data_IF_444612010270
#
_entry.id   IF_444612010270
#
_cell.length_a   1.000
_cell.length_b   1.000
_cell.length_c   1.000
_cell.angle_alpha   90.00
_cell.angle_beta   90.00
_cell.angle_gamma   90.00
#
_symmetry.space_group_name_H-M   'P 1'
#
loop_
_entity.id
_entity.type
_entity.pdbx_description
1 polymer ?
#
# COMPACT_ATOMS: atom_id res chain seq x y z
N UNK A 1 -35.00 -4.49 -9.19
CA UNK A 1 -33.22 -4.48 -9.22
C UNK A 1 -33.05 -5.83 -8.44
N UNK A 2 -32.08 -6.80 -8.93
CA UNK A 2 -31.80 -7.47 -8.32
C UNK A 2 -31.34 -7.48 -6.57
N UNK A 3 -31.65 -8.85 -6.09
CA UNK A 3 -31.09 -8.75 -4.52
C UNK A 3 -29.28 -8.58 -4.27
N UNK A 4 -28.82 -8.69 -4.86
CA UNK A 4 -26.95 -8.21 -4.30
C UNK A 4 -26.89 -7.30 -5.27
N UNK A 5 -27.54 -6.50 -6.39
CA UNK A 5 -27.37 -4.90 -6.39
C UNK A 5 -27.80 -4.30 -5.26
N UNK A 6 -29.13 -4.58 -4.75
CA UNK A 6 -29.69 -3.90 -3.37
C UNK A 6 -28.75 -3.98 -2.67
N UNK A 7 -27.67 -5.05 -2.15
CA UNK A 7 -27.19 -5.16 -1.09
C UNK A 7 -25.69 -4.56 -1.61
N UNK A 8 -25.09 -4.36 -2.54
CA UNK A 8 -24.04 -3.89 -2.66
C UNK A 8 -24.32 -2.18 -3.08
N UNK A 9 -25.25 -1.85 -3.38
CA UNK A 9 -25.61 -0.27 -3.27
C UNK A 9 -25.78 0.15 -1.70
N UNK A 10 -26.55 -0.49 -0.56
CA UNK A 10 -26.47 -0.56 0.17
C UNK A 10 -25.13 -0.52 1.22
N UNK A 11 -24.50 -1.22 0.85
CA UNK A 11 -22.99 -1.25 1.55
C UNK A 11 -22.13 -0.12 1.33
N UNK A 12 -21.99 0.16 -0.29
CA UNK A 12 -22.01 1.67 -0.79
C UNK A 12 -22.07 3.36 0.09
N UNK A 13 -23.56 3.37 -0.24
CA UNK A 13 -24.04 4.33 0.66
C UNK A 13 -23.74 4.70 2.05
N UNK A 14 -23.96 3.34 2.76
CA UNK A 14 -23.56 3.26 4.24
C UNK A 14 -22.09 3.54 4.82
N UNK A 15 -21.00 3.69 3.48
CA UNK A 15 -19.92 3.95 3.93
C UNK A 15 -19.29 5.72 3.81
N UNK A 16 -20.15 5.76 2.74
CA UNK A 16 -19.93 7.00 2.42
C UNK A 16 -20.41 8.54 3.74
N UNK A 17 -19.64 9.16 3.89
CA UNK A 17 -20.46 10.47 4.53
C UNK A 17 -21.41 10.56 3.79
N UNK A 18 -22.74 11.18 4.93
CA UNK A 18 -24.03 11.80 4.22
C UNK A 18 -23.39 13.17 2.93
N UNK A 19 -22.58 13.80 3.35
CA UNK A 19 -22.11 15.17 2.66
C UNK A 19 -21.37 15.19 1.03
N UNK A 20 -20.79 13.25 0.85
CA UNK A 20 -20.15 13.46 -0.10
C UNK A 20 -20.82 12.10 -0.96
N UNK A 21 -22.13 11.86 -0.37
CA UNK A 21 -23.17 11.22 -1.17
C UNK A 21 -23.42 12.05 -2.73
N UNK A 22 -24.23 13.27 -2.83
CA UNK A 22 -24.30 13.98 -3.77
C UNK A 22 -23.36 14.03 -4.54
N UNK A 23 -21.96 14.31 -4.34
CA UNK A 23 -20.38 14.28 -5.21
C UNK A 23 -20.30 12.76 -6.14
N UNK A 24 -20.28 11.57 -4.87
CA UNK A 24 -20.07 10.46 -5.60
C UNK A 24 -21.23 10.16 -6.68
N UNK A 25 -22.46 10.02 -6.54
CA UNK A 25 -24.09 9.75 -7.67
C UNK A 25 -23.55 10.64 -8.53
N UNK A 26 -23.62 11.64 -8.73
CA UNK A 26 -23.09 12.92 -9.85
C UNK A 26 -21.97 12.20 -10.69
N UNK A 27 -20.64 11.70 -10.05
CA UNK A 27 -19.57 11.41 -10.49
C UNK A 27 -19.80 10.02 -10.90
N UNK A 28 -20.69 9.26 -10.73
CA UNK A 28 -21.56 7.80 -11.36
C UNK A 28 -22.06 8.09 -12.24
N UNK A 29 -22.78 8.72 -13.20
CA UNK A 29 -23.35 9.83 -14.08
C UNK A 29 -24.78 8.31 -14.90
N UNK A 30 -24.82 8.17 -14.00
CA UNK A 30 -26.01 6.86 -14.26
C UNK A 30 -27.57 7.32 -13.67
N UNK A 31 -28.00 8.39 -13.06
CA UNK A 31 -28.96 9.55 -12.62
C UNK A 31 -28.97 10.11 -13.18
N UNK A 32 -30.34 10.46 -13.15
CA UNK A 32 -30.08 11.94 -14.18
C UNK A 32 -30.01 13.14 -13.20
N UNK A 33 -29.95 14.33 -13.68
CA UNK A 33 -30.13 15.95 -12.90
C UNK A 33 -31.53 15.76 -11.98
N UNK A 34 -32.41 15.68 -12.72
CA UNK A 34 -33.30 15.92 -12.13
C UNK A 34 -33.61 14.48 -10.41
N UNK A 35 -33.23 13.21 -10.78
CA UNK A 35 -33.28 12.49 -9.94
C UNK A 35 -31.89 13.19 -9.06
N UNK A 36 -31.58 13.12 -9.26
CA UNK A 36 -30.26 13.67 -8.11
C UNK A 36 -30.92 15.39 -7.46
N UNK A 37 -31.66 16.04 -7.57
CA UNK A 37 -32.11 17.07 -7.21
C UNK A 37 -33.10 16.58 -6.11
N UNK A 38 -34.09 15.41 -6.61
CA UNK A 38 -35.30 15.02 -5.78
C UNK A 38 -35.05 14.52 -4.44
N UNK A 39 -33.89 13.86 -4.09
CA UNK A 39 -32.81 13.04 -3.75
C UNK A 39 -32.99 14.47 -1.96
N UNK A 40 -33.73 14.37 -1.07
CA UNK A 40 -33.08 15.06 -0.39
C UNK A 40 -32.66 14.48 1.01
N UNK A 41 -30.91 14.99 0.60
CA UNK A 41 -29.74 14.45 1.51
C UNK A 41 -29.61 14.59 3.22
N UNK A 42 -30.62 15.25 3.31
CA UNK A 42 -31.20 15.43 5.06
C UNK A 42 -31.56 14.47 6.02
N UNK A 43 -31.97 13.45 4.78
CA UNK A 43 -32.89 12.47 5.77
C UNK A 43 -31.86 11.68 6.26
N UNK A 44 -32.04 10.42 6.86
CA UNK A 44 -31.03 9.50 7.14
C UNK A 44 -30.82 8.74 6.11
N UNK A 45 -29.57 8.14 6.14
CA UNK A 45 -28.77 6.87 4.96
C UNK A 45 -30.02 6.00 4.93
N UNK A 46 -30.62 5.27 5.56
CA UNK A 46 -31.66 4.37 5.16
C UNK A 46 -32.75 4.90 4.07
N UNK A 47 -32.99 6.15 4.54
CA UNK A 47 -33.82 6.77 3.43
C UNK A 47 -33.83 7.19 2.02
N UNK A 48 -32.54 7.43 1.78
CA UNK A 48 -31.63 8.18 0.85
C UNK A 48 -31.49 7.04 0.01
N UNK A 49 -31.18 5.38 0.50
CA UNK A 49 -30.97 4.36 -0.41
C UNK A 49 -31.79 3.90 -1.29
N UNK A 50 -33.35 3.77 0.21
CA UNK A 50 -34.50 3.48 -0.58
C UNK A 50 -34.68 4.30 -1.87
N UNK A 51 -34.57 5.76 -1.36
CA UNK A 51 -34.88 6.31 -2.92
C UNK A 51 -33.96 6.62 -4.05
N UNK A 52 -32.60 5.93 -3.18
CA UNK A 52 -31.85 5.66 -4.89
C UNK A 52 -32.37 4.59 -5.19
N UNK A 53 -32.62 3.47 -4.46
CA UNK A 53 -33.20 2.32 -5.48
C UNK A 53 -34.23 2.33 -6.06
N UNK A 54 -35.03 3.25 -6.26
CA UNK A 54 -36.67 3.46 -6.72
C UNK A 54 -36.19 4.31 -7.54
N UNK A 55 -35.33 5.20 -7.42
CA UNK A 55 -34.05 5.73 -8.84
C UNK A 55 -33.82 4.70 -10.16
N UNK A 56 -33.04 3.81 -9.49
CA UNK A 56 -32.41 2.64 -10.35
C UNK A 56 -33.23 1.62 -10.64
N UNK A 57 -34.49 1.54 -9.89
CA UNK A 57 -35.38 0.58 -10.70
C UNK A 57 -35.90 1.33 -11.92
N UNK A 58 -36.07 2.31 -11.85
CA UNK A 58 -36.83 3.30 -12.92
C UNK A 58 -35.82 3.76 -13.90
N UNK A 59 -35.00 3.61 -13.83
CA UNK A 59 -33.68 3.61 -14.96
C UNK A 59 -33.31 2.41 -15.28
N UNK A 60 -33.80 1.23 -14.68
CA UNK A 60 -33.74 -0.32 -15.18
C UNK A 60 -31.99 -0.37 -14.93
N UNK A 61 -31.30 -0.11 -13.93
CA UNK A 61 -29.79 -0.12 -13.72
C UNK A 61 -29.55 -2.11 -13.10
N UNK A 62 -29.03 -2.41 -13.67
CA UNK A 62 -28.15 -3.66 -12.93
C UNK A 62 -26.67 -3.50 -12.28
N UNK A 63 -27.01 -4.74 -12.29
CA UNK A 63 -25.48 -4.73 -11.24
C UNK A 63 -24.24 -4.42 -11.60
N UNK A 64 -23.40 -4.51 -13.17
CA UNK A 64 -22.97 -3.71 -13.52
C UNK A 64 -22.81 -2.17 -13.53
N UNK A 65 -23.98 -1.52 -13.21
CA UNK A 65 -23.92 -0.44 -12.92
C UNK A 65 -23.74 -0.14 -11.46
N UNK A 66 -23.84 -0.81 -11.00
CA UNK A 66 -24.14 -0.77 -8.80
C UNK A 66 -22.63 -0.76 -8.88
N UNK A 67 -21.65 -1.90 -9.41
CA UNK A 67 -20.41 -1.82 -9.20
C UNK A 67 -19.20 -0.89 -10.01
N UNK A 68 -19.93 -0.27 -11.02
CA UNK A 68 -19.34 1.05 -10.96
C UNK A 68 -19.62 1.66 -10.05
N UNK A 69 -20.66 2.17 -9.33
CA UNK A 69 -20.46 3.26 -8.43
C UNK A 69 -19.65 2.78 -7.42
N UNK A 70 -19.27 1.23 -7.02
CA UNK A 70 -18.57 0.86 -5.96
C UNK A 70 -17.02 1.30 -6.06
N UNK A 71 -16.84 1.06 -7.37
CA UNK A 71 -15.43 1.12 -7.98
C UNK A 71 -15.09 2.94 -7.96
N UNK A 72 -15.96 3.21 -8.14
CA UNK A 72 -15.50 5.18 -7.76
C UNK A 72 -15.36 5.15 -6.51
N UNK A 73 -16.25 4.90 -5.92
CA UNK A 73 -15.75 5.02 -4.29
C UNK A 73 -14.94 4.71 -3.95
N UNK A 74 -14.22 3.40 -4.10
CA UNK A 74 -12.90 3.17 -3.85
C UNK A 74 -11.41 4.03 -4.75
N UNK A 75 -11.89 4.44 -5.84
CA UNK A 75 -11.27 5.25 -6.31
C UNK A 75 -10.78 6.84 -5.75
N UNK A 76 -12.41 7.20 -5.37
CA UNK A 76 -12.06 7.98 -4.51
C UNK A 76 -11.53 7.99 -2.94
N UNK A 77 -11.23 7.28 -2.42
CA UNK A 77 -11.04 6.47 -1.07
C UNK A 77 -10.20 5.30 -1.31
N UNK A 78 -9.13 5.07 -1.90
CA UNK A 78 -8.22 3.97 -1.98
C UNK A 78 -7.71 3.63 -0.07
N UNK A 79 -7.90 4.68 0.88
CA UNK A 79 -6.79 4.22 1.92
C UNK A 79 -8.13 3.35 3.02
N UNK A 80 -9.22 3.12 2.56
CA UNK A 80 -10.42 2.00 3.22
C UNK A 80 -9.46 1.28 4.01
N UNK A 81 -8.90 0.17 3.57
CA UNK A 81 -8.82 -0.86 3.68
C UNK A 81 -6.54 -1.20 3.26
N UNK A 82 -5.71 -2.47 3.72
CA UNK A 82 -4.78 -2.48 3.98
C UNK A 82 -4.74 -2.75 2.71
N UNK A 83 -3.64 -2.41 1.73
CA UNK A 83 -2.77 -2.76 0.76
C UNK A 83 -1.47 -3.83 0.93
N UNK A 84 -1.42 -4.68 0.02
CA UNK A 84 -0.14 -5.34 -0.18
C UNK A 84 0.10 -5.26 -1.87
N UNK A 85 1.84 -4.86 -1.69
CA UNK A 85 2.88 -4.71 -2.38
C UNK A 85 3.21 -6.16 -3.03
N UNK A 86 2.83 -6.58 -4.37
CA UNK A 86 3.98 -7.46 -4.87
C UNK A 86 4.89 -6.89 -5.98
N UNK A 87 5.68 -7.68 -6.26
CA UNK A 87 6.60 -7.11 -7.42
C UNK A 87 6.62 -8.67 -8.65
N UNK A 88 6.58 -8.41 -10.00
CA UNK A 88 6.26 -9.27 -10.89
C UNK A 88 8.11 -8.96 -11.43
N UNK A 89 8.46 -10.03 -11.53
CA UNK A 89 9.95 -10.30 -12.05
C UNK A 89 10.14 -11.61 -12.66
N UNK A 90 11.29 -11.65 -13.57
CA UNK A 90 11.61 -12.26 -14.47
C UNK A 90 10.84 -11.52 -16.17
N UNK A 91 10.76 -10.51 -16.64
CA UNK A 91 10.21 -9.82 -17.74
C UNK A 91 10.53 -10.26 -18.42
N UNK A 92 9.93 -10.49 -19.51
CA UNK A 92 10.23 -11.20 -20.77
C UNK A 92 10.56 -10.00 -21.94
N UNK A 93 11.01 -10.07 -23.36
CA UNK A 93 11.85 -8.71 -23.61
C UNK A 93 10.56 -8.36 -24.37
N UNK A 94 9.19 -8.44 -24.45
CA UNK A 94 8.00 -7.63 -24.31
C UNK A 94 7.44 -7.44 -23.72
N UNK A 95 7.38 -7.62 -22.39
CA UNK A 95 6.70 -7.25 -20.87
C UNK A 95 6.68 -5.81 -20.91
N UNK A 96 7.43 -5.29 -21.32
CA UNK A 96 7.58 -3.79 -21.41
C UNK A 96 6.41 -2.48 -21.98
N UNK A 97 6.31 -3.45 -23.29
CA UNK A 97 5.48 -3.13 -24.30
C UNK A 97 3.46 -4.14 -24.43
N UNK A 98 3.35 -4.49 -22.90
CA UNK A 98 1.81 -4.91 -23.08
C UNK A 98 1.25 -3.52 -23.19
N UNK A 99 -0.25 -3.71 -24.09
CA UNK A 99 -1.04 -3.00 -24.44
C UNK A 99 -1.75 -3.25 -23.51
N UNK A 100 -2.77 -2.31 -23.07
CA UNK A 100 -3.96 -2.12 -22.42
C UNK A 100 -4.92 -3.13 -22.86
N UNK A 101 -5.13 -3.34 -24.09
CA UNK A 101 -6.04 -4.22 -24.41
C UNK A 101 -5.76 -5.74 -24.65
N UNK A 102 -4.08 -5.84 -24.94
CA UNK A 102 -3.95 -7.01 -24.74
C UNK A 102 -4.37 -7.87 -23.02
N UNK A 103 -3.37 -6.44 -22.45
CA UNK A 103 -3.28 -7.62 -20.70
C UNK A 103 -5.11 -7.54 -20.35
N UNK A 104 -5.86 -6.60 -20.86
CA UNK A 104 -7.24 -7.15 -20.25
C UNK A 104 -8.02 -8.20 -20.84
N UNK A 105 -7.32 -8.51 -22.11
CA UNK A 105 -7.86 -9.65 -22.79
C UNK A 105 -7.15 -10.82 -22.44
N UNK A 106 -6.22 -11.09 -21.88
CA UNK A 106 -4.91 -11.88 -21.17
C UNK A 106 -5.49 -12.37 -19.83
N UNK A 107 -5.71 -11.33 -19.28
CA UNK A 107 -6.25 -10.94 -17.81
C UNK A 107 -7.44 -11.81 -17.79
N UNK A 108 -8.64 -11.53 -18.45
CA UNK A 108 -9.99 -12.22 -18.39
C UNK A 108 -9.90 -13.83 -18.69
N UNK A 109 -9.19 -13.90 -19.99
CA UNK A 109 -9.72 -15.20 -20.55
C UNK A 109 -8.71 -16.12 -19.45
N UNK A 110 -7.55 -15.93 -19.02
CA UNK A 110 -6.50 -16.82 -18.03
C UNK A 110 -7.83 -16.98 -16.88
N UNK A 111 -8.58 -15.93 -16.40
CA UNK A 111 -9.30 -16.29 -14.80
C UNK A 111 -10.56 -16.79 -15.13
N UNK A 112 -11.03 -16.66 -16.29
CA UNK A 112 -12.24 -17.72 -16.98
C UNK A 112 -12.01 -18.74 -17.46
N UNK A 113 -11.05 -19.09 -17.76
CA UNK A 113 -10.32 -20.59 -17.73
C UNK A 113 -10.39 -21.18 -16.57
N UNK A 114 -10.19 -20.65 -15.35
CA UNK A 114 -9.58 -21.41 -14.03
C UNK A 114 -11.24 -21.25 -13.15
N UNK A 115 -12.52 -20.03 -13.56
CA UNK A 115 -12.83 -20.15 -12.09
C UNK A 115 -14.37 -19.60 -13.10
N UNK A 116 -15.39 -20.69 -13.09
CA UNK A 116 -16.40 -20.65 -14.19
C UNK A 116 -16.98 -19.37 -13.23
N UNK A 117 -17.07 -19.24 -11.95
CA UNK A 117 -18.14 -17.92 -11.39
C UNK A 117 -17.42 -16.85 -11.28
N UNK A 118 -16.93 -16.07 -11.90
CA UNK A 118 -16.27 -14.82 -11.33
C UNK A 118 -16.49 -13.29 -12.30
N UNK A 119 -16.59 -12.10 -11.52
CA UNK A 119 -17.10 -10.75 -12.29
C UNK A 119 -15.81 -10.16 -12.09
N UNK A 120 -15.28 -9.67 -13.67
CA UNK A 120 -13.86 -9.07 -13.06
C UNK A 120 -14.17 -7.31 -14.29
N UNK A 121 -14.24 -6.92 -13.22
CA UNK A 121 -14.19 -5.27 -13.96
C UNK A 121 -12.92 -4.61 -14.15
N UNK A 122 -12.61 -3.92 -14.64
CA UNK A 122 -11.65 -3.08 -15.27
C UNK A 122 -11.50 -1.27 -15.60
N UNK A 123 -10.81 -0.21 -14.86
CA UNK A 123 -11.04 0.76 -15.18
C UNK A 123 -10.00 1.25 -15.41
N UNK A 124 -9.19 2.33 -16.29
CA UNK A 124 -8.30 3.29 -16.74
C UNK A 124 -8.68 4.29 -15.62
N UNK A 125 -7.28 4.59 -14.44
CA UNK A 125 -7.52 5.62 -13.93
C UNK A 125 -6.48 7.03 -14.50
N UNK A 126 -6.92 8.15 -14.53
CA UNK A 126 -6.04 9.63 -14.58
C UNK A 126 -4.73 9.27 -14.54
N UNK A 127 -4.30 8.93 -14.02
CA UNK A 127 -2.62 8.30 -13.62
C UNK A 127 -1.94 7.23 -14.26
N UNK A 128 -2.61 6.52 -15.49
CA UNK A 128 -2.37 5.58 -15.89
C UNK A 128 -2.62 4.26 -15.36
N UNK A 129 -2.96 4.41 -14.06
CA UNK A 129 -2.98 2.83 -13.19
C UNK A 129 -4.26 2.22 -13.37
N UNK A 130 -4.25 0.65 -13.53
CA UNK A 130 -5.46 0.26 -13.97
C UNK A 130 -5.84 -0.95 -12.86
N UNK A 131 -6.96 -0.01 -12.57
CA UNK A 131 -7.90 -0.63 -11.12
C UNK A 131 -8.43 -1.82 -11.95
N UNK A 132 -8.45 -2.71 -11.19
CA UNK A 132 -9.22 -4.08 -11.81
C UNK A 132 -10.34 -4.49 -10.15
N UNK A 133 -11.44 -4.26 -9.83
CA UNK A 133 -12.37 -5.30 -9.01
C UNK A 133 -12.89 -6.46 -9.29
N UNK A 134 -12.48 -7.54 -8.50
CA UNK A 134 -12.81 -9.05 -8.97
C UNK A 134 -13.59 -9.57 -7.64
N UNK A 135 -14.95 -9.96 -8.13
CA UNK A 135 -15.94 -10.47 -7.15
C UNK A 135 -15.76 -12.00 -7.33
N UNK A 136 -15.37 -13.02 -6.25
CA UNK A 136 -15.07 -14.47 -6.50
C UNK A 136 -15.83 -15.21 -6.26
N UNK A 137 -16.39 -16.10 -7.44
CA UNK A 137 -17.35 -17.47 -6.43
C UNK A 137 -16.58 -18.41 -6.71
N UNK A 138 -17.08 -19.81 -6.51
CA UNK A 138 -16.92 -20.94 -6.91
C UNK A 138 -17.88 -21.63 -7.98
N UNK A 139 -17.38 -22.90 -7.68
CA UNK A 139 -18.06 -23.86 -8.48
C UNK A 139 -19.33 -24.44 -8.32
N UNK A 140 -19.52 -23.52 -7.34
CA UNK A 140 -21.21 -23.52 -7.11
C UNK A 140 -21.97 -22.51 -6.65
N UNK A 141 -21.33 -21.24 -6.45
CA UNK A 141 -21.49 -20.44 -5.77
C UNK A 141 -21.30 -18.94 -7.14
N UNK A 142 -22.56 -18.03 -7.14
CA UNK A 142 -22.13 -16.51 -7.80
C UNK A 142 -21.37 -15.76 -7.11
N UNK A 143 -20.77 -15.13 -7.63
CA UNK A 143 -19.59 -14.38 -7.27
C UNK A 143 -20.23 -13.36 -6.43
N UNK A 144 -19.13 -13.25 -5.31
CA UNK A 144 -19.61 -12.83 -4.05
C UNK A 144 -19.05 -11.15 -4.16
N UNK A 145 -20.39 -10.23 -4.60
CA UNK A 145 -19.74 -9.03 -5.00
C UNK A 145 -19.93 -8.18 -3.15
N UNK A 146 -20.60 -8.56 -2.58
CA UNK A 146 -19.84 -7.95 -1.01
C UNK A 146 -18.19 -8.21 -0.62
N UNK A 147 -17.43 -9.41 -0.84
CA UNK A 147 -16.10 -9.05 -0.95
C UNK A 147 -15.21 -9.04 -1.46
N UNK A 148 -15.11 -8.29 -2.65
CA UNK A 148 -14.53 -8.02 -4.04
C UNK A 148 -12.74 -7.37 -3.41
N UNK A 149 -11.76 -8.50 -4.25
CA UNK A 149 -10.79 -7.73 -4.08
C UNK A 149 -10.67 -7.04 -5.13
N UNK A 150 -9.54 -5.93 -4.95
CA UNK A 150 -9.30 -4.99 -5.80
C UNK A 150 -7.47 -5.06 -5.98
N UNK A 151 -7.25 -4.77 -7.24
CA UNK A 151 -5.90 -4.51 -7.81
C UNK A 151 -5.67 -3.28 -8.42
N UNK A 152 -4.69 -2.91 -8.36
CA UNK A 152 -4.31 -1.58 -9.01
C UNK A 152 -2.54 -1.73 -9.25
N UNK A 153 -2.02 -1.45 -10.80
CA UNK A 153 -1.42 -1.91 -11.41
C UNK A 153 -1.09 -0.63 -12.31
N UNK A 154 0.44 -0.12 -12.69
CA UNK A 154 1.14 0.33 -13.70
C UNK A 154 2.04 -0.26 -14.82
N UNK A 155 1.38 -0.58 -15.92
CA UNK A 155 1.69 -1.48 -16.55
C UNK A 155 3.26 -1.33 -17.20
N UNK A 156 3.75 -0.21 -16.94
CA UNK A 156 5.33 0.31 -16.89
C UNK A 156 6.00 0.04 -15.59
N UNK A 157 5.42 -0.70 -15.11
CA UNK A 157 6.26 -0.53 -13.60
C UNK A 157 6.02 -2.35 -13.00
N UNK A 158 6.86 -2.77 -12.75
CA UNK A 158 6.71 -4.40 -12.00
C UNK A 158 6.06 -4.49 -11.06
N UNK A 159 5.56 -3.27 -10.19
CA UNK A 159 4.53 -3.64 -8.94
C UNK A 159 2.69 -3.42 -9.41
N UNK A 160 2.40 -4.79 -8.66
CA UNK A 160 1.00 -4.46 -8.29
C UNK A 160 0.69 -4.37 -6.42
N UNK A 161 -0.74 -3.81 -6.61
CA UNK A 161 -0.94 -3.29 -5.44
C UNK A 161 -2.12 -4.19 -5.16
N UNK A 162 -2.32 -4.67 -4.32
CA UNK A 162 -3.76 -5.79 -3.98
C UNK A 162 -4.37 -5.75 -2.63
N UNK A 163 -5.52 -6.12 -2.59
CA UNK A 163 -6.39 -5.58 -1.19
C UNK A 163 -7.47 -6.34 -1.06
N UNK A 164 -8.03 -6.57 -0.05
CA UNK A 164 -8.94 -7.70 -0.13
C UNK A 164 -8.70 -9.05 -0.79
N UNK A 165 -7.65 -9.83 -0.60
CA UNK A 165 -7.72 -10.90 -1.49
C UNK A 165 -7.55 -12.02 -0.15
N UNK A 166 -8.48 -13.19 -0.34
CA UNK A 166 -8.99 -14.14 0.60
C UNK A 166 -7.60 -15.32 -0.21
N UNK A 167 -7.04 -15.97 0.93
CA UNK A 167 -6.11 -16.60 0.04
C UNK A 167 -6.11 -17.82 -0.66
N UNK A 168 -7.23 -18.27 -0.76
CA UNK A 168 -7.57 -19.36 -1.55
C UNK A 168 -7.93 -18.78 -3.16
N UNK A 169 -7.64 -17.62 -3.12
CA UNK A 169 -7.64 -16.97 -4.83
C UNK A 169 -6.22 -16.65 -4.96
N UNK A 170 -5.13 -16.55 -3.97
CA UNK A 170 -3.83 -16.16 -4.31
C UNK A 170 -3.30 -16.23 -5.64
N UNK A 171 -3.42 -17.92 -5.78
CA UNK A 171 -2.45 -18.63 -6.78
C UNK A 171 -3.48 -18.34 -8.12
N UNK A 172 -4.37 -18.21 -8.22
CA UNK A 172 -5.32 -17.88 -9.61
C UNK A 172 -5.14 -16.10 -9.55
N UNK A 173 -5.36 -15.25 -8.64
CA UNK A 173 -4.27 -13.86 -9.04
C UNK A 173 -2.94 -13.75 -9.61
N UNK A 174 -2.76 -14.44 -8.71
CA UNK A 174 -0.80 -14.01 -9.11
C UNK A 174 -0.84 -14.89 -10.42
N UNK A 175 -1.05 -16.00 -10.64
CA UNK A 175 -1.02 -16.76 -12.57
C UNK A 175 -1.39 -15.59 -13.30
N UNK A 176 -2.91 -15.03 -12.77
CA UNK A 176 -3.31 -14.24 -14.48
C UNK A 176 -2.52 -13.07 -14.42
N UNK A 177 -2.07 -12.50 -13.64
CA UNK A 177 -1.14 -10.53 -13.21
C UNK A 177 0.24 -11.43 -14.29
N UNK A 178 1.07 -12.30 -13.55
CA UNK A 178 2.33 -13.33 -14.66
C UNK A 178 1.67 -13.37 -15.63
N UNK A 179 1.01 -14.20 -16.41
CA UNK A 179 0.33 -14.19 -17.96
C UNK A 179 -0.19 -12.76 -18.09
N UNK A 180 -0.93 -12.78 -17.89
CA UNK A 180 -1.25 -11.16 -18.52
C UNK A 180 -0.55 -10.14 -18.47
N UNK A 181 0.71 -10.28 -17.63
CA UNK A 181 1.99 -9.26 -18.06
C UNK A 181 3.37 -9.88 -18.21
N UNK A 182 3.22 -10.61 -18.83
CA UNK A 182 4.27 -11.38 -19.57
C UNK A 182 5.59 -11.96 -18.71
N UNK A 183 5.45 -11.88 -17.69
CA UNK A 183 6.75 -12.06 -16.49
C UNK A 183 6.71 -13.62 -16.13
N UNK A 184 8.08 -13.50 -15.80
CA UNK A 184 8.24 -15.17 -15.60
C UNK A 184 7.44 -15.71 -14.33
N UNK A 185 7.81 -14.92 -12.35
CA UNK A 185 6.77 -14.85 -11.77
C UNK A 185 6.51 -13.57 -10.94
N UNK A 186 6.16 -13.89 -9.54
CA UNK A 186 5.76 -12.68 -8.94
C UNK A 186 5.83 -13.16 -7.64
N UNK A 187 6.36 -11.82 -6.75
CA UNK A 187 6.89 -12.26 -5.09
C UNK A 187 6.57 -11.27 -4.23
N UNK A 188 6.14 -11.45 -3.53
CA UNK A 188 5.61 -10.76 -1.93
C UNK A 188 6.41 -9.52 -2.41
N UNK A 189 6.14 -8.43 -2.11
CA UNK A 189 6.75 -7.22 -2.05
C UNK A 189 7.42 -6.91 -0.33
N UNK A 190 6.85 -7.28 0.63
CA UNK A 190 7.08 -7.33 2.16
C UNK A 190 6.53 -5.88 2.74
N UNK A 191 5.87 -5.36 1.72
CA UNK A 191 5.27 -4.16 1.98
C UNK A 191 3.55 -3.97 2.13
N UNK A 192 3.22 -3.59 3.50
CA UNK A 192 1.63 -3.61 3.59
C UNK A 192 1.34 -2.39 4.59
N UNK A 193 0.29 -1.51 3.65
CA UNK A 193 0.20 -0.19 4.61
C UNK A 193 -1.83 0.07 4.22
N UNK A 194 -2.37 0.95 4.86
CA UNK A 194 -3.74 1.62 4.40
C UNK A 194 -3.07 2.37 3.33
N UNK A 195 -2.35 3.22 3.57
CA UNK A 195 -1.77 4.38 2.28
C UNK A 195 -1.78 4.04 1.11
N UNK A 196 -2.53 3.49 -0.10
CA UNK A 196 -2.07 3.38 -1.29
C UNK A 196 -0.94 3.78 -2.12
N UNK A 197 -1.58 5.49 -1.52
CA UNK A 197 -0.52 6.89 -2.11
C UNK A 197 0.76 6.40 -1.16
N UNK A 198 1.13 6.14 -0.03
CA UNK A 198 2.62 5.91 0.79
C UNK A 198 3.14 4.82 0.44
N UNK A 199 2.16 3.78 -0.48
CA UNK A 199 2.57 2.80 -1.03
C UNK A 199 3.46 3.08 -2.06
N UNK A 200 3.18 3.68 -2.87
CA UNK A 200 3.14 4.21 -4.31
C UNK A 200 4.56 4.89 -4.56
N UNK A 201 4.58 5.72 -3.30
CA UNK A 201 5.65 6.38 -3.26
C UNK A 201 7.01 6.20 -2.72
N UNK A 202 7.07 4.93 -1.78
CA UNK A 202 8.11 4.29 -1.46
C UNK A 202 8.23 3.53 -2.63
N UNK A 203 7.24 2.39 -3.48
CA UNK A 203 8.26 1.79 -4.12
C UNK A 203 8.64 2.32 -5.87
N UNK A 204 7.53 3.56 -6.15
CA UNK A 204 7.96 4.02 -7.62
C UNK A 204 9.01 5.20 -7.30
N UNK A 205 10.06 5.32 -6.36
CA UNK A 205 10.95 6.29 -6.30
C UNK A 205 9.98 7.22 -6.09
N UNK A 206 9.13 8.00 -5.64
CA UNK A 206 8.35 9.35 -5.91
C UNK A 206 8.88 9.80 -4.16
N UNK A 207 9.52 9.11 -3.40
CA UNK A 207 9.74 9.36 -2.00
C UNK A 207 11.70 9.25 -2.29
N UNK A 208 12.18 10.91 -2.43
CA UNK A 208 13.67 10.92 -2.54
C UNK A 208 13.92 11.08 -1.09
N UNK A 209 14.82 9.97 -0.71
CA UNK A 209 15.48 10.09 0.34
C UNK A 209 16.92 10.51 0.01
N UNK A 210 17.09 12.02 0.08
CA UNK A 210 17.85 12.52 -0.06
C UNK A 210 18.92 12.66 0.82
N UNK A 211 20.15 12.08 0.54
CA UNK A 211 21.17 12.54 1.26
C UNK A 211 21.67 13.63 1.38
N UNK A 212 22.02 14.70 2.12
CA UNK A 212 22.49 15.52 1.96
C UNK A 212 24.33 15.98 1.11
N UNK A 213 24.17 16.20 0.05
CA UNK A 213 25.42 16.95 -0.33
C UNK A 213 25.33 17.84 0.76
N UNK A 214 26.70 18.35 1.09
CA UNK A 214 27.26 19.39 1.83
C UNK A 214 26.53 20.56 1.99
N UNK A 215 25.21 21.36 0.99
CA UNK A 215 25.40 22.60 0.52
C UNK A 215 24.20 23.03 0.72
N UNK A 216 23.29 22.60 1.72
CA UNK A 216 21.78 23.11 2.10
C UNK A 216 21.56 23.35 3.47
N UNK A 217 22.25 24.17 3.80
CA UNK A 217 21.88 24.54 5.46
C UNK A 217 20.68 25.78 4.99
N UNK A 218 19.95 25.41 5.26
CA UNK A 218 18.42 26.17 5.32
C UNK A 218 18.54 26.98 6.58
N UNK A 219 19.12 28.06 6.89
CA UNK A 219 18.98 29.06 8.45
C UNK A 219 17.80 29.35 8.62
N UNK A 220 16.68 28.83 9.83
CA UNK A 220 15.74 28.89 10.31
C UNK A 220 16.11 29.61 11.65
N UNK A 221 16.34 31.31 11.18
CA UNK A 221 16.31 32.19 12.24
C UNK A 221 15.23 31.85 13.38
N UNK A 222 15.62 31.46 14.39
CA UNK A 222 14.74 31.94 15.89
C UNK A 222 15.20 32.59 16.61
N UNK A 223 14.61 33.61 16.87
CA UNK A 223 14.75 35.33 17.31
C UNK A 223 14.35 34.88 18.66
N UNK A 224 15.19 34.34 19.57
CA UNK A 224 14.86 34.91 21.29
C UNK A 224 16.94 34.65 21.81
N UNK A 225 17.09 35.81 21.74
CA UNK A 225 18.48 35.86 22.72
C UNK A 225 18.80 34.22 23.53
N UNK A 226 19.74 33.99 24.07
CA UNK A 226 19.97 33.06 24.58
C UNK A 226 20.68 33.81 25.70
N UNK A 227 20.21 33.42 27.22
CA UNK A 227 20.78 33.56 28.47
C UNK A 227 22.30 33.66 28.88
N UNK A 228 22.47 32.19 28.46
CA UNK A 228 24.10 31.67 28.09
C UNK A 228 24.68 31.86 26.57
N UNK A 229 25.10 32.79 26.10
CA UNK A 229 25.17 32.71 24.53
C UNK A 229 26.18 31.05 23.74
N UNK A 230 27.20 30.58 25.16
CA UNK A 230 28.11 29.68 24.68
C UNK A 230 27.12 28.34 24.70
N UNK A 231 26.40 28.10 25.84
CA UNK A 231 25.49 26.53 26.36
C UNK A 231 24.40 26.61 24.96
N UNK A 232 23.46 27.89 24.63
CA UNK A 232 23.01 28.25 23.32
C UNK A 232 23.14 27.44 22.37
N UNK A 233 24.25 28.05 21.32
CA UNK A 233 25.30 27.47 20.31
C UNK A 233 25.39 26.26 20.70
N UNK A 234 26.12 25.50 21.72
CA UNK A 234 26.19 23.82 22.15
C UNK A 234 24.95 23.15 21.90
N UNK A 235 23.85 23.49 22.38
CA UNK A 235 23.08 22.93 22.28
C UNK A 235 21.93 22.98 20.96
N UNK A 236 22.18 24.13 20.27
CA UNK A 236 21.60 24.51 19.00
C UNK A 236 22.15 23.56 17.66
N UNK A 237 23.86 23.54 17.65
CA UNK A 237 24.74 22.54 17.25
C UNK A 237 23.97 20.83 17.30
N UNK A 238 23.97 20.78 18.61
CA UNK A 238 23.78 19.43 18.59
C UNK A 238 22.26 19.14 17.74
N UNK A 239 21.15 19.84 18.14
CA UNK A 239 20.49 19.90 17.60
C UNK A 239 19.92 19.69 16.08
N UNK A 240 20.32 20.28 15.58
CA UNK A 240 21.07 20.60 13.99
C UNK A 240 21.37 19.60 13.53
N UNK A 241 22.15 18.90 14.50
CA UNK A 241 22.82 17.70 13.56
C UNK A 241 22.24 16.12 14.18
N UNK A 242 20.97 16.54 15.06
CA UNK A 242 20.33 15.38 15.34
C UNK A 242 18.90 15.33 14.50
N UNK A 243 18.55 16.71 14.32
CA UNK A 243 17.46 17.07 12.89
C UNK A 243 18.43 16.10 11.39
N UNK A 244 19.84 16.31 11.32
CA UNK A 244 19.81 16.21 10.09
C UNK A 244 20.65 14.08 9.70
N UNK A 245 20.60 14.04 11.06
CA UNK A 245 21.05 12.80 11.05
C UNK A 245 19.72 11.58 11.02
N UNK A 246 18.33 12.39 11.51
CA UNK A 246 16.86 12.13 11.10
C UNK A 246 16.42 12.16 9.58
N UNK A 247 16.92 13.49 8.87
CA UNK A 247 16.57 13.42 8.14
C UNK A 247 17.31 12.85 6.77
N UNK A 248 18.81 12.35 7.31
CA UNK A 248 19.45 11.64 6.45
C UNK A 248 18.70 10.32 6.21
N UNK A 249 17.98 9.27 8.00
CA UNK A 249 17.93 8.09 7.98
C UNK A 249 16.07 8.08 7.12
N UNK A 250 15.58 8.90 7.31
CA UNK A 250 13.98 9.14 6.92
C UNK A 250 14.06 10.23 5.68
N UNK A 251 14.70 11.18 5.33
CA UNK A 251 14.28 11.85 4.36
C UNK A 251 13.93 13.38 4.84
N UNK A 252 14.12 15.05 4.03
CA UNK A 252 13.81 15.57 4.30
C UNK A 252 12.18 16.25 4.35
N UNK A 253 11.66 15.62 3.42
CA UNK A 253 10.09 15.83 2.88
C UNK A 253 9.27 15.15 3.28
N UNK A 254 7.52 15.39 3.04
CA UNK A 254 6.58 14.76 3.89
C UNK A 254 6.60 13.11 3.78
N UNK A 255 6.90 12.68 4.45
CA UNK A 255 7.25 11.21 4.76
C UNK A 255 5.96 10.53 4.16
N UNK A 256 6.16 9.18 3.80
CA UNK A 256 5.17 8.20 2.95
C UNK A 256 4.40 7.64 4.85
N UNK A 257 2.73 7.75 4.51
CA UNK A 257 2.10 7.29 5.95
C UNK A 257 2.25 6.16 5.87
N UNK A 258 2.99 5.51 6.80
CA UNK A 258 3.08 4.49 7.14
C UNK A 258 2.57 3.57 8.41
N UNK A 259 2.11 2.84 8.59
CA UNK A 259 1.34 2.90 9.74
C UNK A 259 1.74 1.58 10.90
N UNK A 260 2.54 0.44 10.14
CA UNK A 260 3.24 -0.38 11.25
C UNK A 260 4.46 -0.85 10.16
N UNK A 261 5.24 -1.39 11.27
CA UNK A 261 6.72 -2.31 10.60
C UNK A 261 7.11 -3.34 11.46
N UNK A 262 7.72 -4.93 10.87
CA UNK A 262 7.44 -5.55 11.49
C UNK A 262 8.73 -6.17 11.44
N UNK A 263 9.38 -6.83 12.33
CA UNK A 263 10.74 -7.64 12.08
C UNK A 263 10.69 -9.08 12.82
N UNK A 264 10.95 -9.34 12.13
CA UNK A 264 10.67 -11.32 12.84
C UNK A 264 12.33 -11.70 12.67
N UNK A 265 13.04 -11.52 13.99
CA UNK A 265 14.24 -12.31 14.76
C UNK A 265 13.69 -13.66 14.26
N UNK A 266 14.91 -14.56 13.87
CA UNK A 266 14.84 -15.97 13.57
C UNK A 266 16.43 -16.28 13.09
N UNK A 267 17.06 -16.76 14.88
CA UNK A 267 18.58 -16.19 15.28
C UNK A 267 18.81 -17.52 16.15
N UNK A 268 20.21 -17.78 16.26
CA UNK A 268 20.49 -18.89 16.88
C UNK A 268 21.35 -18.41 17.99
N UNK A 269 20.95 -18.77 19.44
CA UNK A 269 21.76 -18.19 20.70
C UNK A 269 23.49 -18.74 20.29
N UNK A 270 24.12 -17.12 20.37
CA UNK A 270 25.62 -17.31 20.24
C UNK A 270 25.99 -17.03 21.69
N UNK A 271 26.32 -18.00 22.47
CA UNK A 271 26.60 -17.56 24.08
C UNK A 271 27.98 -18.19 24.06
N UNK A 272 29.10 -17.59 24.31
CA UNK A 272 30.36 -17.81 24.51
C UNK A 272 30.42 -18.64 26.10
N UNK A 273 29.56 -18.97 26.71
CA UNK A 273 29.52 -19.82 27.58
C UNK A 273 29.28 -21.30 27.55
N UNK A 274 30.26 -22.20 28.03
CA UNK A 274 29.94 -23.28 28.79
C UNK A 274 29.24 -23.85 29.38
N UNK A 275 27.95 -23.65 28.92
CA UNK A 275 26.60 -23.62 29.15
C UNK A 275 25.49 -24.44 28.28
N UNK A 276 25.41 -25.32 27.80
CA UNK A 276 24.44 -26.36 27.55
C UNK A 276 23.56 -25.72 26.62
N UNK A 277 23.22 -24.29 25.92
CA UNK A 277 22.29 -23.79 25.16
C UNK A 277 22.86 -23.61 23.77
N UNK A 278 24.05 -23.46 24.06
CA UNK A 278 24.69 -23.07 22.55
C UNK A 278 24.84 -23.94 21.43
N UNK A 279 24.95 -25.45 22.35
CA UNK A 279 24.92 -26.53 21.30
C UNK A 279 23.65 -27.10 20.76
N UNK A 280 22.59 -26.31 21.09
CA UNK A 280 20.94 -26.37 20.64
C UNK A 280 20.56 -25.51 19.23
N UNK A 281 20.42 -26.31 18.17
CA UNK A 281 20.26 -25.99 16.66
C UNK A 281 18.54 -24.63 16.91
N UNK A 282 18.45 -25.22 17.95
CA UNK A 282 16.80 -24.21 18.78
C UNK A 282 17.32 -22.98 18.07
N UNK A 283 16.36 -22.60 17.39
CA UNK A 283 16.54 -20.98 16.82
C UNK A 283 15.25 -20.48 17.71
N UNK A 284 15.92 -19.48 18.31
CA UNK A 284 14.96 -18.23 19.24
C UNK A 284 14.49 -17.13 18.13
N UNK A 285 12.92 -17.48 18.24
CA UNK A 285 11.53 -16.38 17.67
C UNK A 285 11.50 -14.91 18.51
N UNK A 286 11.72 -14.38 17.64
CA UNK A 286 11.29 -12.66 18.56
C UNK A 286 10.56 -11.99 17.30
N UNK A 287 9.26 -11.21 18.00
CA UNK A 287 8.44 -10.47 16.92
C UNK A 287 8.75 -9.13 17.70
N UNK A 288 9.03 -7.85 16.78
CA UNK A 288 9.10 -6.08 17.41
C UNK A 288 8.53 -5.52 16.19
N UNK A 289 7.25 -5.14 16.84
CA UNK A 289 6.64 -4.31 15.86
C UNK A 289 6.26 -2.79 16.14
N UNK A 290 6.31 -2.40 15.01
CA UNK A 290 6.00 -0.90 15.29
C UNK A 290 5.09 -0.15 14.80
N UNK A 291 4.14 0.66 15.35
CA UNK A 291 3.07 1.02 15.50
C UNK A 291 3.19 2.69 15.52
N UNK A 292 2.15 3.41 14.15
CA UNK A 292 1.76 4.65 14.91
C UNK A 292 0.98 5.25 13.40
N UNK A 293 0.27 6.16 13.80
CA UNK A 293 -0.52 7.19 12.72
C UNK A 293 0.54 7.32 11.26
N UNK A 294 1.84 7.88 11.75
CA UNK A 294 2.76 8.09 10.82
C UNK A 294 4.19 7.46 10.90
N UNK A 295 4.70 6.26 11.21
CA UNK A 295 5.70 5.56 11.46
C UNK A 295 6.70 6.14 11.01
N UNK A 296 7.18 6.99 9.95
CA UNK A 296 8.27 7.42 9.83
C UNK A 296 8.44 8.58 10.02
N UNK A 297 7.20 9.49 9.81
CA UNK A 297 7.55 10.57 10.98
C UNK A 297 7.53 10.96 12.82
N UNK A 298 7.16 9.59 12.92
CA UNK A 298 7.73 9.24 14.60
C UNK A 298 8.59 8.63 14.18
N UNK A 299 9.71 8.11 13.64
CA UNK A 299 11.21 7.88 14.08
C UNK A 299 11.74 8.63 13.58
N UNK A 300 11.25 9.86 12.67
CA UNK A 300 12.12 10.94 12.57
C UNK A 300 12.27 12.12 13.32
N UNK A 301 11.03 11.73 14.77
CA UNK A 301 10.71 12.90 15.39
C UNK A 301 11.96 12.93 16.57
N UNK A 302 11.44 11.05 16.82
CA UNK A 302 11.69 10.52 18.11
C UNK A 302 13.74 10.78 18.06
N UNK A 303 14.48 10.72 16.77
CA UNK A 303 15.72 11.18 16.52
C UNK A 303 15.75 12.52 17.21
N UNK A 304 15.04 13.43 16.28
CA UNK A 304 15.67 14.57 15.96
C UNK A 304 15.00 15.22 17.58
N UNK A 305 14.17 14.83 18.37
CA UNK A 305 13.84 15.17 19.64
C UNK A 305 14.96 14.34 20.63
N UNK A 306 15.77 13.69 20.24
CA UNK A 306 17.07 13.59 21.10
C UNK A 306 16.29 12.10 21.86
N UNK A 307 15.41 11.73 21.88
CA UNK A 307 14.50 10.40 22.53
C UNK A 307 14.86 8.99 21.91
N UNK A 308 16.08 8.86 20.85
CA UNK A 308 16.56 7.95 20.26
C UNK A 308 17.95 8.43 19.99
N UNK A 309 19.07 7.86 20.24
CA UNK A 309 20.43 7.97 19.46
C UNK A 309 20.35 7.75 18.37
N UNK A 310 21.42 8.44 17.71
CA UNK A 310 21.66 8.42 16.08
C UNK A 310 23.15 7.71 16.20
N UNK A 311 23.46 7.90 15.35
CA UNK A 311 22.81 6.93 13.97
C UNK A 311 21.58 5.88 13.59
N UNK A 312 20.55 6.50 12.98
CA UNK A 312 19.64 5.57 13.40
C UNK A 312 19.71 4.08 12.62
N UNK A 313 19.86 2.35 13.33
CA UNK A 313 19.83 1.54 12.35
C UNK A 313 19.63 1.55 11.22
N UNK A 314 20.39 0.41 10.81
CA UNK A 314 19.88 0.26 9.19
C UNK A 314 18.97 -0.24 8.60
N UNK A 315 18.71 -1.01 10.03
CA UNK A 315 17.22 -1.94 9.78
C UNK A 315 15.97 -1.00 9.80
N UNK A 316 16.03 0.26 10.53
CA UNK A 316 14.73 0.62 10.48
C UNK A 316 14.59 1.81 9.24
N UNK A 317 16.59 2.60 9.18
CA UNK A 317 16.58 3.22 7.55
C UNK A 317 16.37 2.63 6.56
N UNK A 318 16.28 1.07 6.29
CA UNK A 318 16.08 -0.09 5.24
C UNK A 318 14.17 0.02 4.79
N UNK A 319 13.89 0.66 5.14
CA UNK A 319 11.90 0.87 5.20
C UNK A 319 12.00 1.56 3.94
N UNK A 320 12.59 2.92 3.77
CA UNK A 320 12.27 3.92 2.81
C UNK A 320 13.33 3.19 2.04
N UNK A 321 14.05 2.86 2.21
CA UNK A 321 15.84 2.06 0.86
C UNK A 321 15.23 0.98 0.29
N UNK A 322 14.10 -0.13 1.36
CA UNK A 322 13.74 -1.09 0.32
C UNK A 322 12.47 -1.30 0.40
N UNK A 323 11.91 0.18 0.37
CA UNK A 323 10.71 0.35 0.14
C UNK A 323 9.68 -1.38 0.89
N UNK A 324 9.98 -1.18 1.97
CA UNK A 324 9.63 -2.39 2.68
C UNK A 324 8.85 -2.43 4.01
N UNK A 325 8.05 -3.14 4.66
CA UNK A 325 7.97 -2.92 6.15
C UNK A 325 7.74 -4.29 6.57
N UNK A 326 7.93 -5.09 6.24
CA UNK A 326 8.02 -6.51 6.97
C UNK A 326 9.55 -7.45 6.94
N UNK A 327 10.32 -7.34 7.62
CA UNK A 327 11.26 -8.07 7.49
C UNK A 327 11.26 -9.19 8.24
N UNK A 328 12.38 -10.20 7.70
CA UNK A 328 12.85 -11.39 8.53
C UNK A 328 14.30 -11.53 8.12
N UNK A 329 14.68 -11.73 9.94
CA UNK A 329 16.13 -11.36 10.24
C UNK A 329 17.00 -12.75 10.53
N UNK A 330 17.34 -13.13 9.39
CA UNK A 330 17.98 -14.70 9.81
C UNK A 330 19.52 -14.63 10.16
N UNK A 331 20.18 -15.19 10.72
CA UNK A 331 21.57 -15.63 11.11
C UNK A 331 22.31 -15.67 9.77
N UNK A 332 23.27 -14.88 9.22
CA UNK A 332 24.09 -15.38 7.92
C UNK A 332 24.93 -16.15 8.23
N UNK A 333 24.52 -17.39 7.59
CA UNK A 333 25.28 -18.64 7.42
C UNK A 333 26.89 -18.60 7.27
N UNK A 334 27.94 -19.56 8.02
CA UNK A 334 29.09 -19.57 7.58
C UNK A 334 29.02 -19.32 6.09
N UNK A 335 29.74 -18.68 5.95
CA UNK A 335 29.97 -18.37 4.26
C UNK A 335 29.64 -17.16 3.56
N UNK A 336 29.44 -16.27 4.39
CA UNK A 336 28.85 -14.58 3.31
C UNK A 336 30.13 -13.76 3.65
N UNK A 337 31.02 -14.61 4.43
CA UNK A 337 32.37 -13.18 4.84
C UNK A 337 33.94 -13.35 3.80
N UNK A 338 33.59 -13.43 2.52
CA UNK A 338 33.93 -13.45 1.34
C UNK A 338 34.16 -12.74 0.07
N UNK A 339 33.69 -11.35 -0.34
CA UNK A 339 34.33 -10.52 -1.40
C UNK A 339 34.43 -9.42 -0.92
N UNK A 340 34.91 -8.72 -0.32
CA UNK A 340 35.52 -7.58 -0.19
C UNK A 340 36.91 -7.48 -0.97
N UNK A 341 36.83 -7.59 -2.29
CA UNK A 341 38.56 -7.26 -3.04
C UNK A 341 39.85 -6.47 -2.19
N UNK A 342 40.66 -8.16 -2.96
CA UNK A 342 41.98 -7.85 -2.78
C UNK A 342 42.15 -6.92 -3.93
N UNK A 343 43.41 -6.18 -4.17
CA UNK A 343 43.93 -5.39 -5.45
C UNK A 343 44.77 -6.50 -5.65
N UNK A 344 44.47 -7.15 -6.82
CA UNK A 344 46.00 -7.44 -7.31
C UNK A 344 46.51 -6.81 -8.04
N UNK A 345 47.64 -6.60 -7.22
CA UNK A 345 48.98 -5.66 -7.73
C UNK A 345 49.83 -7.16 -8.14
#
# INVERSE_FOLDING_TARGET
>A
MDEQARSVLNRVIRRIPNKNIKNLLSKWNCLSADQLQALDYTKPKRMIVEHIIDCCESSNLNLKHITNLEMIYHLDNPDQGTWYACQLTDAQDDAVCVELTQFKEQFKAHLHGVIRHISIKMKKHEDDAIWIRIAWGDNFSKPNHLKPTYVVHHLHTSYVFISNLMAKHKIFLCQALVVATRHGSIKDGHLSTRSLTAMRDLLLRRYQQVFPSAQSKIQQERDSPPLHPCIGKEHSDYEEMRHQMACEAFGHGPTPKLETAVYKLETRYRGNGNLTVSDREEFFRGVVRFSSSSLLESLRNCVASGMAEGPVTPLLSAITRRGRNSFVITDKGPGVSSQASAPRA
#
